data_IF_096849408634
#
_entry.id   IF_096849408634
#
_cell.length_a   1.000
_cell.length_b   1.000
_cell.length_c   1.000
_cell.angle_alpha   90.00
_cell.angle_beta   90.00
_cell.angle_gamma   90.00
#
_symmetry.space_group_name_H-M   'P 1'
#
loop_
_entity.id
_entity.type
_entity.pdbx_description
1 polymer ?
#
# COMPACT_ATOMS: atom_id res chain seq x y z
N UNK A 1 0.26 7.44 16.98
CA UNK A 1 -0.67 7.60 15.50
C UNK A 1 0.44 8.32 14.64
N UNK A 2 1.21 9.71 14.67
CA UNK A 2 1.75 10.35 13.69
C UNK A 2 2.65 9.75 12.83
N UNK A 3 3.36 9.31 14.45
CA UNK A 3 4.72 8.35 13.85
C UNK A 3 4.36 6.91 13.01
N UNK A 4 3.47 6.50 13.67
CA UNK A 4 3.31 5.18 12.87
C UNK A 4 2.87 5.37 11.37
N UNK A 5 1.65 6.49 10.79
CA UNK A 5 1.74 6.72 9.83
C UNK A 5 2.58 7.31 8.85
N UNK A 6 3.72 7.84 9.43
CA UNK A 6 4.84 8.37 8.70
C UNK A 6 5.73 7.05 8.37
N UNK A 7 5.77 6.01 9.38
CA UNK A 7 6.00 4.75 9.44
C UNK A 7 5.56 3.65 8.29
N UNK A 8 4.16 3.72 8.10
CA UNK A 8 3.49 3.33 7.23
C UNK A 8 3.46 3.67 5.65
N UNK A 9 3.65 5.10 5.41
CA UNK A 9 3.76 6.34 4.49
C UNK A 9 5.11 5.78 3.76
N UNK A 10 5.99 5.72 4.80
CA UNK A 10 7.54 5.87 4.31
C UNK A 10 7.16 4.17 3.69
N UNK A 11 7.36 2.96 4.64
CA UNK A 11 7.37 1.99 3.81
C UNK A 11 6.65 1.06 2.64
N UNK A 12 5.75 2.04 2.34
CA UNK A 12 4.98 1.40 1.29
C UNK A 12 5.44 2.29 0.49
N UNK A 13 5.71 3.67 0.07
CA UNK A 13 6.91 4.76 -0.37
C UNK A 13 7.66 3.46 -1.63
N UNK A 14 8.34 3.08 -0.46
CA UNK A 14 9.36 2.27 -1.02
C UNK A 14 9.49 1.03 -1.95
N UNK A 15 8.27 1.01 -1.37
CA UNK A 15 6.95 -0.67 -2.05
C UNK A 15 6.85 0.58 -3.80
N UNK A 16 6.30 1.43 -4.25
CA UNK A 16 5.85 2.39 -4.86
C UNK A 16 7.09 2.56 -5.75
N UNK A 17 8.40 3.23 -5.51
CA UNK A 17 9.61 3.11 -5.85
C UNK A 17 10.30 2.04 -6.59
N UNK A 18 10.30 0.82 -6.16
CA UNK A 18 10.35 -0.26 -7.19
C UNK A 18 10.04 -0.33 -8.46
N UNK A 19 8.61 0.22 -8.54
CA UNK A 19 7.82 -0.36 -9.79
C UNK A 19 7.70 1.10 -10.63
N UNK A 20 8.56 2.27 -9.87
CA UNK A 20 8.41 3.41 -10.62
C UNK A 20 9.76 3.13 -11.72
N UNK A 21 8.98 3.26 -13.38
CA UNK A 21 9.55 2.91 -14.22
C UNK A 21 9.84 1.77 -14.74
N UNK A 22 9.31 0.56 -14.09
CA UNK A 22 9.06 -0.80 -14.30
C UNK A 22 8.37 -1.12 -14.84
N UNK A 23 8.36 -2.33 -15.04
CA UNK A 23 6.90 -3.09 -15.52
C UNK A 23 6.49 -3.46 -14.15
N UNK A 24 4.26 -3.64 -14.00
CA UNK A 24 3.85 -4.22 -13.19
C UNK A 24 2.52 -4.65 -13.93
N UNK A 25 1.77 -5.29 -13.24
CA UNK A 25 0.87 -6.09 -13.61
C UNK A 25 -0.42 -4.68 -13.64
N UNK A 26 -1.20 -4.55 -14.08
CA UNK A 26 -2.57 -3.46 -14.07
C UNK A 26 -3.58 -4.15 -14.18
N UNK A 27 -5.11 -4.50 -13.53
CA UNK A 27 -6.26 -5.02 -13.39
C UNK A 27 -7.34 -4.02 -12.94
N UNK A 28 -8.01 -4.61 -13.81
CA UNK A 28 -9.44 -3.85 -14.13
C UNK A 28 -10.51 -4.79 -13.09
N UNK A 29 -10.80 -3.78 -11.91
CA UNK A 29 -12.04 -4.43 -10.96
C UNK A 29 -13.40 -4.05 -11.51
N UNK A 30 -13.16 -3.02 -12.12
CA UNK A 30 -14.35 -2.16 -12.76
C UNK A 30 -14.47 -1.45 -13.78
N UNK A 31 -15.44 -0.98 -14.21
CA UNK A 31 -15.38 0.08 -15.84
C UNK A 31 -14.29 1.00 -15.64
N UNK A 32 -14.14 1.57 -14.86
CA UNK A 32 -12.74 2.64 -14.22
C UNK A 32 -12.16 2.37 -13.27
N UNK A 33 -12.14 1.30 -12.40
CA UNK A 33 -11.42 0.70 -11.27
C UNK A 33 -9.92 0.31 -11.49
N UNK A 34 -9.04 1.08 -12.09
CA UNK A 34 -7.60 0.30 -12.36
C UNK A 34 -7.14 0.26 -10.85
N UNK A 35 -5.84 -1.20 -11.35
CA UNK A 35 -5.44 -1.20 -9.88
C UNK A 35 -3.85 -1.91 -10.11
N UNK A 36 -2.79 -1.89 -9.65
CA UNK A 36 -1.40 -2.22 -9.83
C UNK A 36 -0.58 -3.41 -9.06
N UNK A 37 0.06 -4.03 -9.46
CA UNK A 37 0.85 -4.69 -8.45
C UNK A 37 1.48 -3.79 -7.08
N UNK A 38 1.71 -2.36 -7.55
CA UNK A 38 2.25 -1.61 -6.80
C UNK A 38 0.75 -1.03 -5.90
N UNK A 39 0.18 -1.10 -5.84
CA UNK A 39 -1.03 -0.29 -5.33
C UNK A 39 -1.59 -1.84 -4.50
N UNK A 40 -1.55 -3.29 -4.92
CA UNK A 40 -1.66 -3.83 -3.80
C UNK A 40 -0.44 -4.25 -2.78
N UNK A 41 0.47 -4.02 -2.98
CA UNK A 41 1.73 -4.20 -2.47
C UNK A 41 1.89 -3.15 -1.49
N UNK A 42 1.69 -2.46 -1.46
CA UNK A 42 1.70 -0.90 -0.76
C UNK A 42 0.76 -0.52 0.09
N UNK A 43 -0.36 -1.12 -0.32
CA UNK A 43 -1.96 -0.90 0.79
C UNK A 43 -1.44 -1.94 1.72
N UNK A 44 -1.28 -3.45 1.25
CA UNK A 44 -0.87 -4.70 1.82
C UNK A 44 0.06 -3.66 3.05
N UNK A 45 1.14 -3.68 2.87
CA UNK A 45 2.57 -2.76 3.88
C UNK A 45 1.74 -1.91 4.81
N UNK A 46 0.79 -0.99 4.32
CA UNK A 46 0.76 -0.13 5.03
C UNK A 46 -0.58 -0.66 6.10
N UNK A 47 -1.40 -1.80 5.80
CA UNK A 47 -2.11 -2.29 6.70
C UNK A 47 -1.29 -3.53 7.52
N UNK A 48 -0.25 -3.67 6.98
CA UNK A 48 -0.02 -4.24 8.52
C UNK A 48 0.63 -3.78 8.98
N UNK A 49 1.61 -2.78 9.07
CA UNK A 49 2.29 -1.74 9.96
C UNK A 49 0.82 -1.37 10.85
N UNK A 50 -0.21 -1.07 10.37
CA UNK A 50 -1.45 -0.61 11.02
C UNK A 50 -1.94 -1.49 11.96
N UNK A 51 -2.24 -2.67 11.56
CA UNK A 51 -2.79 -4.08 12.20
C UNK A 51 -1.73 -3.82 13.52
N UNK A 52 -0.55 -4.04 13.05
CA UNK A 52 0.44 -4.30 14.42
C UNK A 52 0.14 -3.24 15.51
N UNK A 53 -0.03 -1.87 15.31
CA UNK A 53 0.18 -0.86 16.21
C UNK A 53 -0.83 -0.89 16.62
N UNK A 54 -2.30 -0.96 15.91
CA UNK A 54 -3.67 -0.71 16.04
C UNK A 54 -4.65 -1.61 16.23
N UNK A 55 -4.38 -2.74 16.96
CA UNK A 55 -4.81 -4.46 17.06
C UNK A 55 -6.54 -4.33 16.87
N UNK A 56 -6.69 -3.64 17.31
CA UNK A 56 -8.30 -2.86 17.45
C UNK A 56 -9.14 -2.34 16.51
N UNK A 57 -8.03 -1.74 15.77
CA UNK A 57 -8.61 -1.42 14.68
C UNK A 57 -9.22 -1.32 13.50
N UNK A 58 -10.20 -1.97 12.54
CA UNK A 58 -11.17 -1.70 11.85
C UNK A 58 -10.53 -1.01 10.41
N UNK A 59 -10.79 -2.23 9.45
CA UNK A 59 -10.31 -1.72 8.07
C UNK A 59 -11.89 -2.28 7.34
#
# INVERSE_FOLDING_TARGET
>A
MLQTAFNAARASGEILKKYYRNDCGIYKKGDFDLVTDADYESEKKAIEILSQKFPDHSF
#
